data_IF_381648629136
#
_entry.id   IF_381648629136
#
_cell.length_a   1.000
_cell.length_b   1.000
_cell.length_c   1.000
_cell.angle_alpha   90.00
_cell.angle_beta   90.00
_cell.angle_gamma   90.00
#
_symmetry.space_group_name_H-M   'P 1'
#
loop_
_entity.id
_entity.type
_entity.pdbx_description
1 polymer ?
#
# COMPACT_ATOMS: atom_id res chain seq x y z
N UNK A 1 1.11 -23.31 -28.85
CA UNK A 1 0.17 -22.47 -28.55
C UNK A 1 1.19 -21.55 -26.96
N UNK A 2 1.81 -20.59 -27.76
CA UNK A 2 2.16 -19.44 -26.73
C UNK A 2 1.93 -19.42 -25.32
N UNK A 3 2.85 -19.51 -24.03
CA UNK A 3 2.97 -19.90 -23.44
C UNK A 3 3.31 -17.96 -23.02
N UNK A 4 2.59 -16.64 -22.97
CA UNK A 4 3.20 -16.02 -22.52
C UNK A 4 3.99 -15.60 -21.36
N UNK A 5 4.93 -15.87 -21.09
CA UNK A 5 5.43 -15.53 -19.96
C UNK A 5 5.42 -14.27 -19.64
N UNK A 6 4.63 -14.08 -18.33
CA UNK A 6 4.01 -12.61 -18.15
C UNK A 6 5.43 -12.24 -17.04
N UNK A 7 6.38 -11.80 -17.56
CA UNK A 7 7.30 -10.64 -17.07
C UNK A 7 6.55 -9.49 -17.08
N UNK A 8 5.84 -9.71 -15.76
CA UNK A 8 5.43 -8.26 -14.86
C UNK A 8 6.86 -7.97 -14.65
N UNK A 9 7.11 -7.03 -15.40
CA UNK A 9 8.14 -5.45 -14.94
C UNK A 9 6.76 -4.79 -14.28
N UNK A 10 6.18 -5.14 -13.32
CA UNK A 10 5.84 -4.27 -12.56
C UNK A 10 6.98 -3.22 -11.94
N UNK A 11 7.63 -2.53 -12.13
CA UNK A 11 8.16 -1.82 -11.66
C UNK A 11 7.19 -0.82 -10.77
N UNK A 12 6.91 -1.43 -9.32
CA UNK A 12 5.78 -0.84 -8.51
C UNK A 12 6.26 0.96 -8.67
N UNK A 13 5.13 1.65 -9.29
CA UNK A 13 5.49 3.04 -9.42
C UNK A 13 5.42 3.44 -7.66
N UNK A 14 6.33 3.75 -6.90
CA UNK A 14 5.66 4.71 -5.69
C UNK A 14 4.47 5.16 -5.77
N UNK A 15 3.18 4.60 -4.88
CA UNK A 15 2.08 5.14 -4.88
C UNK A 15 1.69 5.47 -3.08
N UNK A 16 1.68 7.04 -3.79
CA UNK A 16 1.52 7.36 -2.58
C UNK A 16 -0.10 7.41 -2.06
N UNK A 17 0.20 6.73 -0.85
CA UNK A 17 -1.81 6.22 0.02
C UNK A 17 -1.75 7.12 0.70
N UNK A 18 -2.88 7.65 1.00
CA UNK A 18 -3.69 8.90 1.79
C UNK A 18 -5.12 7.87 2.42
N UNK A 19 -5.20 8.22 4.03
CA UNK A 19 -5.87 7.02 4.64
C UNK A 19 -6.61 8.13 5.48
N UNK A 20 -7.66 8.16 5.50
CA UNK A 20 -8.68 9.30 6.71
C UNK A 20 -10.03 8.19 7.73
N UNK A 21 -9.92 9.21 8.84
CA UNK A 21 -10.29 8.34 9.76
C UNK A 21 -9.87 8.74 11.05
N UNK A 22 -10.63 7.83 12.16
CA UNK A 22 -9.56 7.73 13.70
C UNK A 22 -8.36 6.89 13.27
N UNK A 23 -7.43 7.91 14.13
CA UNK A 23 -6.00 7.37 14.14
C UNK A 23 -6.01 6.10 14.83
N UNK A 24 -6.89 5.47 15.38
CA UNK A 24 -6.75 4.08 15.20
C UNK A 24 -7.29 3.32 14.10
N UNK A 25 -8.22 3.75 13.48
CA UNK A 25 -8.72 2.79 12.27
C UNK A 25 -7.65 2.81 11.01
N UNK A 26 -6.96 4.26 11.00
CA UNK A 26 -5.99 4.05 10.03
C UNK A 26 -4.68 3.47 10.39
N UNK A 27 -4.12 3.51 11.77
CA UNK A 27 -2.95 2.64 12.10
C UNK A 27 -3.28 0.97 11.85
N UNK A 28 -4.80 0.94 12.35
CA UNK A 28 -5.22 -1.24 12.06
C UNK A 28 -4.74 -0.88 10.76
N UNK A 29 -5.28 -0.33 9.42
CA UNK A 29 -5.45 -0.30 8.28
C UNK A 29 -4.01 -0.42 7.71
N UNK A 30 -3.17 0.19 8.39
CA UNK A 30 -1.75 0.36 7.88
C UNK A 30 -1.10 -1.01 8.49
N UNK A 31 -1.17 -1.17 9.55
CA UNK A 31 -0.80 -2.69 9.86
C UNK A 31 -1.18 -3.81 8.87
N UNK A 32 -2.25 -3.78 8.48
CA UNK A 32 -3.52 -5.28 8.13
C UNK A 32 -2.95 -5.07 6.43
N UNK A 33 -2.85 -3.83 5.64
CA UNK A 33 -1.98 -3.72 4.44
C UNK A 33 -0.75 -4.20 4.28
N UNK A 34 0.34 -4.16 5.62
CA UNK A 34 1.43 -4.27 5.24
C UNK A 34 1.36 -5.77 5.72
N UNK A 35 1.15 -6.53 6.78
CA UNK A 35 0.76 -7.99 6.76
C UNK A 35 0.82 -8.91 5.66
N UNK A 36 -0.39 -7.91 4.71
CA UNK A 36 -1.48 -8.76 3.64
C UNK A 36 -0.05 -7.97 2.49
N UNK A 37 1.05 -7.24 2.84
CA UNK A 37 2.19 -7.34 1.24
C UNK A 37 1.40 -6.55 0.52
N UNK A 38 0.05 -6.03 0.71
CA UNK A 38 -0.25 -4.97 -0.22
C UNK A 38 0.45 -3.49 -0.55
N UNK A 39 0.98 -3.11 0.54
CA UNK A 39 2.00 -1.70 0.67
C UNK A 39 3.00 -2.00 2.13
N UNK A 40 4.17 -0.97 1.39
CA UNK A 40 4.82 -0.88 2.79
C UNK A 40 4.37 0.20 3.66
N UNK A 41 5.04 0.25 4.48
CA UNK A 41 5.35 1.37 5.77
C UNK A 41 5.43 2.96 5.45
N UNK A 42 6.53 2.54 4.39
CA UNK A 42 7.14 4.24 4.01
C UNK A 42 6.37 4.67 3.07
N UNK A 43 5.23 4.01 2.41
CA UNK A 43 4.26 4.40 0.98
C UNK A 43 3.16 4.86 1.77
N UNK A 44 3.32 5.09 3.02
CA UNK A 44 2.30 6.15 3.42
C UNK A 44 2.69 7.51 4.26
N UNK A 45 1.75 8.51 4.03
CA UNK A 45 2.03 9.97 4.33
C UNK A 45 1.50 9.94 5.50
N UNK A 46 1.91 10.92 6.60
CA UNK A 46 1.47 11.08 8.02
C UNK A 46 0.53 11.34 7.82
N UNK A 47 -0.48 11.17 9.16
CA UNK A 47 -1.58 11.48 9.40
C UNK A 47 -1.98 13.00 9.09
N UNK A 48 -2.57 13.21 8.68
CA UNK A 48 -3.15 14.75 8.61
C UNK A 48 -3.80 15.11 10.04
N UNK A 49 -3.47 16.30 10.67
CA UNK A 49 -3.91 16.85 11.75
C UNK A 49 -5.69 16.90 11.51
N UNK A 50 -6.08 16.14 12.20
CA UNK A 50 -7.73 16.64 12.89
C UNK A 50 -8.22 18.09 13.28
#
# INVERSE_FOLDING_TARGET
>A
MMSQQFSQNFKKQPAQHTLKGSRQSVLYSMQMLYALGYAEIAEWTPLEAT
#
